data_IF_038946425645
#
_entry.id   IF_038946425645
#
_cell.length_a   1.000
_cell.length_b   1.000
_cell.length_c   1.000
_cell.angle_alpha   90.00
_cell.angle_beta   90.00
_cell.angle_gamma   90.00
#
_symmetry.space_group_name_H-M   'P 1'
#
loop_
_entity.id
_entity.type
_entity.pdbx_description
1 polymer ?
#
# COMPACT_ATOMS: atom_id res chain seq x y z
N UNK A 1 8.00 2.07 10.49
CA UNK A 1 6.35 1.98 9.94
C UNK A 1 6.45 1.56 8.73
N UNK A 2 5.56 1.24 8.29
CA UNK A 2 5.47 0.54 6.70
C UNK A 2 3.86 1.02 6.60
N UNK A 3 3.84 1.45 4.86
CA UNK A 3 2.72 1.55 3.69
C UNK A 3 2.83 -0.13 2.86
N UNK A 4 1.52 -0.80 2.67
CA UNK A 4 1.66 -1.54 2.06
C UNK A 4 0.78 -0.99 0.92
N UNK A 5 0.86 -1.30 -0.30
CA UNK A 5 0.48 -1.05 -1.63
C UNK A 5 -0.29 -2.31 -2.39
N UNK A 6 -1.48 -2.34 -2.92
CA UNK A 6 -2.40 -3.25 -3.18
C UNK A 6 -1.73 -4.31 -3.98
N UNK A 7 -0.61 -4.20 -5.07
CA UNK A 7 -0.19 -5.42 -5.24
C UNK A 7 0.70 -6.23 -4.22
N UNK A 8 1.41 -5.55 -3.44
CA UNK A 8 2.06 -6.10 -2.30
C UNK A 8 0.96 -7.73 -1.36
N UNK A 9 -0.21 -6.70 -0.97
CA UNK A 9 -1.27 -7.98 0.09
C UNK A 9 -1.58 -8.61 -1.21
N UNK A 10 -2.00 -8.53 -2.46
CA UNK A 10 -2.16 -9.33 -3.38
C UNK A 10 -0.93 -10.49 -4.01
N UNK A 11 -0.44 -10.46 -4.01
CA UNK A 11 1.05 -11.47 -4.26
C UNK A 11 1.39 -11.97 -2.83
N UNK A 12 0.99 -11.33 -1.63
CA UNK A 12 0.85 -11.82 -0.42
C UNK A 12 0.13 -13.19 0.34
N UNK A 13 -1.30 -12.47 0.08
CA UNK A 13 -2.22 -13.24 0.12
C UNK A 13 -2.68 -14.34 -0.61
N UNK A 14 -2.31 -14.32 -1.85
CA UNK A 14 -1.60 -15.24 -3.04
C UNK A 14 -0.51 -16.12 -2.60
N UNK A 15 -0.05 -16.07 -1.54
CA UNK A 15 1.30 -17.20 -1.14
C UNK A 15 2.32 -17.35 -2.27
N UNK A 16 3.01 -15.85 -2.98
CA UNK A 16 3.59 -15.83 -3.65
C UNK A 16 4.94 -15.68 -2.68
N UNK A 17 6.40 -16.55 -2.82
CA UNK A 17 7.43 -16.89 -2.32
C UNK A 17 7.99 -15.88 -1.77
N UNK A 18 8.19 -14.79 -2.95
CA UNK A 18 8.82 -13.40 -2.88
C UNK A 18 8.31 -12.39 -2.03
N UNK A 19 6.86 -12.48 -1.94
CA UNK A 19 6.23 -11.69 -1.45
C UNK A 19 5.79 -11.58 0.30
N UNK A 20 5.89 -13.17 0.67
CA UNK A 20 5.97 -14.35 1.86
C UNK A 20 7.98 -13.86 2.54
N UNK A 21 8.30 -13.90 1.87
CA UNK A 21 10.03 -13.51 2.08
C UNK A 21 10.36 -11.98 2.91
N UNK A 22 9.57 -11.44 1.59
CA UNK A 22 10.00 -9.50 2.11
C UNK A 22 8.93 -9.19 3.72
N UNK A 23 7.34 -10.06 3.68
CA UNK A 23 7.21 -9.33 4.45
C UNK A 23 6.80 -10.33 5.83
N UNK A 24 7.04 -11.54 5.94
CA UNK A 24 7.30 -12.02 7.15
C UNK A 24 7.39 -11.61 8.32
N UNK A 25 8.69 -11.23 8.23
CA UNK A 25 9.64 -10.52 8.49
C UNK A 25 9.46 -9.15 9.57
N UNK A 26 8.71 -8.65 8.32
CA UNK A 26 7.63 -7.23 8.83
C UNK A 26 7.00 -7.13 9.71
N UNK A 27 6.09 -8.72 9.32
CA UNK A 27 4.63 -8.64 10.56
C UNK A 27 5.51 -8.68 11.56
N UNK A 28 6.88 -9.71 11.41
CA UNK A 28 7.07 -9.48 13.12
C UNK A 28 7.68 -8.72 14.02
N UNK A 29 7.76 -8.02 13.44
CA UNK A 29 8.71 -6.02 13.65
C UNK A 29 7.48 -5.70 14.62
N UNK A 30 6.83 -5.03 15.86
CA UNK A 30 6.57 -4.29 17.19
C UNK A 30 6.41 -2.85 16.37
N UNK A 31 6.17 -2.55 14.85
CA UNK A 31 5.86 -1.34 14.19
C UNK A 31 4.26 -1.45 13.63
N UNK A 32 4.33 0.16 13.70
CA UNK A 32 2.76 -0.14 12.56
C UNK A 32 2.69 -0.61 11.35
N UNK A 33 1.65 -0.87 10.89
CA UNK A 33 2.06 -1.13 9.08
C UNK A 33 0.34 -0.87 8.79
N UNK A 34 0.42 0.04 7.94
CA UNK A 34 -0.82 0.52 6.79
C UNK A 34 -1.15 0.34 6.27
N UNK A 35 -2.68 0.13 6.07
CA UNK A 35 -3.26 0.28 4.54
C UNK A 35 -4.18 1.19 3.85
N UNK A 36 -4.25 1.65 3.28
CA UNK A 36 -4.93 3.06 2.67
C UNK A 36 -6.11 2.13 2.97
N UNK A 37 -7.60 3.06 3.07
CA UNK A 37 -8.97 2.92 2.36
C UNK A 37 -8.79 3.10 1.58
N UNK A 38 -8.01 3.20 0.35
CA UNK A 38 -8.35 3.43 -1.14
C UNK A 38 -7.35 1.66 -1.59
N UNK A 39 -6.68 1.66 -1.08
CA UNK A 39 -6.30 -0.14 -1.30
C UNK A 39 -7.04 -0.84 -0.95
N UNK A 40 -7.80 -0.82 0.05
CA UNK A 40 -9.26 -1.95 0.34
C UNK A 40 -10.05 -1.60 -0.97
N UNK A 41 -10.13 -0.29 -0.83
CA UNK A 41 -11.35 -0.32 -2.24
C UNK A 41 -11.29 -1.22 -3.34
N UNK A 42 -9.88 -1.15 -3.80
CA UNK A 42 -9.11 -1.65 -5.07
C UNK A 42 -8.98 -2.82 -4.62
N UNK A 43 -8.77 -3.68 -3.46
CA UNK A 43 -8.64 -4.71 -3.47
C UNK A 43 -9.81 -5.83 -3.46
N UNK A 44 -11.41 -5.05 -3.09
CA UNK A 44 -12.40 -5.52 -3.40
C UNK A 44 -13.38 -4.93 -4.46
N UNK A 45 -12.91 -4.45 -5.81
CA UNK A 45 -12.85 -3.82 -6.95
C UNK A 45 -12.96 -5.14 -7.81
N UNK A 46 -12.36 -5.99 -7.84
CA UNK A 46 -11.66 -6.59 -8.90
C UNK A 46 -13.21 -8.06 -8.60
N UNK A 47 -13.87 -8.05 -10.44
CA UNK A 47 -14.55 -8.59 -10.84
C UNK A 47 -14.97 -10.10 -10.59
N UNK A 48 -13.80 -10.21 -10.83
CA UNK A 48 -13.32 -12.05 -10.61
C UNK A 48 -12.97 -12.24 -9.31
N UNK A 49 -13.46 -11.70 -8.23
CA UNK A 49 -12.70 -12.00 -6.78
C UNK A 49 -13.29 -13.43 -6.90
N UNK A 50 -12.83 -14.61 -6.42
CA UNK A 50 -13.64 -15.49 -6.05
C UNK A 50 -13.31 -15.48 -4.18
N UNK A 51 -14.66 -16.05 -4.04
CA UNK A 51 -14.78 -16.21 -2.26
C UNK A 51 -13.65 -16.65 -1.26
N UNK A 52 -12.85 -17.48 -2.20
CA UNK A 52 -11.61 -17.62 -1.27
C UNK A 52 -10.38 -16.76 -1.34
N UNK A 53 -10.51 -16.01 -2.50
CA UNK A 53 -9.67 -14.85 -2.82
C UNK A 53 -10.14 -13.77 -1.31
N UNK A 54 -11.82 -13.30 -1.35
CA UNK A 54 -12.20 -12.58 -0.42
C UNK A 54 -12.03 -12.89 0.84
N UNK A 55 -12.30 -14.24 1.45
CA UNK A 55 -11.83 -14.33 2.53
C UNK A 55 -10.54 -14.77 2.92
N UNK A 56 -9.32 -14.38 2.44
CA UNK A 56 -7.90 -14.80 2.31
C UNK A 56 -7.81 -13.57 2.80
N UNK A 57 -8.14 -12.31 2.08
CA UNK A 57 -8.22 -10.48 2.42
C UNK A 57 -9.11 -10.61 3.04
N UNK A 58 -10.17 -10.68 3.32
CA UNK A 58 -10.86 -10.36 5.03
C UNK A 58 -10.32 -11.21 6.52
N UNK A 59 -9.57 -12.32 5.99
CA UNK A 59 -8.50 -13.21 7.25
C UNK A 59 -7.08 -12.23 7.66
N UNK A 60 -6.64 -11.06 6.60
CA UNK A 60 -5.42 -10.10 6.44
C UNK A 60 -5.68 -9.47 7.12
N UNK A 61 -6.93 -8.51 7.07
CA UNK A 61 -7.13 -7.03 7.09
C UNK A 61 -6.90 -6.55 8.25
N UNK A 62 -7.57 -7.90 9.72
CA UNK A 62 -7.10 -7.43 10.74
C UNK A 62 -5.44 -7.47 11.33
N UNK A 63 -4.47 -7.82 10.64
CA UNK A 63 -3.68 -7.76 10.74
C UNK A 63 -2.68 -6.12 10.50
N UNK A 64 -3.39 -5.57 10.13
CA UNK A 64 -3.17 -4.38 10.41
C UNK A 64 -4.00 -2.96 9.86
N UNK A 65 -2.81 -2.03 9.93
CA UNK A 65 -4.24 -0.35 10.69
C UNK A 65 -4.44 0.55 9.52
N UNK A 66 -5.64 0.09 9.28
CA UNK A 66 -6.57 1.18 7.83
C UNK A 66 -6.40 2.32 8.48
N UNK A 67 -5.89 3.41 6.92
CA UNK A 67 -6.12 4.53 7.12
C UNK A 67 -6.95 5.33 6.22
N UNK A 68 -7.61 5.83 6.53
CA UNK A 68 -8.59 6.83 5.63
C UNK A 68 -7.62 7.82 5.19
N UNK A 69 -8.47 7.97 3.84
CA UNK A 69 -7.89 9.21 3.07
C UNK A 69 -8.73 10.35 3.89
N UNK A 70 -7.92 11.20 4.63
CA UNK A 70 -7.78 12.11 5.33
C UNK A 70 -7.39 13.45 4.37
N UNK A 71 -8.06 14.81 5.11
CA UNK A 71 -8.42 15.57 4.23
C UNK A 71 -6.52 16.36 4.25
N UNK A 72 -5.89 15.60 5.14
CA UNK A 72 -4.58 16.63 5.53
C UNK A 72 -3.72 15.01 4.19
N UNK A 73 -3.75 13.89 4.12
CA UNK A 73 -3.26 13.25 3.20
C UNK A 73 -3.68 13.50 1.40
N UNK A 74 -4.84 13.77 1.40
CA UNK A 74 -5.74 14.30 0.46
C UNK A 74 -4.77 15.14 -0.50
N UNK A 75 -4.65 16.43 0.27
CA UNK A 75 -3.67 17.88 0.15
C UNK A 75 -1.92 17.25 -0.04
N UNK A 76 -1.26 16.37 0.32
CA UNK A 76 -0.14 16.13 0.40
C UNK A 76 -0.54 15.36 -1.41
N UNK A 77 -1.35 14.29 -1.27
CA UNK A 77 -1.45 13.44 -2.54
C UNK A 77 -1.41 14.50 -4.03
N UNK A 78 -2.28 15.37 -3.29
CA UNK A 78 -2.58 16.54 -4.91
C UNK A 78 -1.31 17.77 -4.99
N UNK A 79 -0.36 17.60 -4.14
CA UNK A 79 0.93 18.55 -4.31
C UNK A 79 1.94 17.97 -5.03
N UNK A 80 1.86 16.97 -4.52
CA UNK A 80 2.54 15.59 -5.61
C UNK A 80 2.09 14.96 -6.79
N UNK A 81 0.62 15.33 -7.04
CA UNK A 81 0.53 15.09 -8.71
C UNK A 81 0.36 16.39 -9.63
N UNK A 82 0.77 17.45 -8.79
CA UNK A 82 1.40 18.90 -9.35
C UNK A 82 3.03 19.07 -9.58
N UNK A 83 3.63 18.30 -8.86
CA UNK A 83 4.97 17.77 -8.99
C UNK A 83 5.72 16.87 -9.91
N UNK A 84 4.79 15.63 -10.13
CA UNK A 84 4.80 14.57 -10.58
C UNK A 84 3.36 13.86 -11.88
N UNK A 85 3.45 15.00 -12.68
CA UNK A 85 1.95 14.99 -13.66
C UNK A 85 1.54 13.30 -13.57
N UNK A 86 2.61 12.68 -14.34
CA UNK A 86 2.87 11.17 -14.57
C UNK A 86 1.90 10.30 -13.09
N UNK A 87 1.85 10.67 -12.48
CA UNK A 87 1.32 9.86 -11.03
C UNK A 87 -0.03 9.94 -11.15
N UNK A 88 -0.25 8.69 -11.18
CA UNK A 88 -1.85 8.52 -10.97
C UNK A 88 -2.35 8.81 -9.50
N UNK A 89 -3.78 9.12 -9.75
CA UNK A 89 -4.43 9.73 -8.08
C UNK A 89 -4.73 8.49 -7.25
N UNK A 90 -4.73 7.37 -7.31
CA UNK A 90 -4.55 6.24 -6.23
C UNK A 90 -3.17 6.20 -5.74
N UNK A 91 -2.06 6.30 -7.11
CA UNK A 91 -0.43 6.09 -6.50
C UNK A 91 -0.24 7.00 -5.70
N UNK A 92 -0.77 8.73 -5.80
CA UNK A 92 -0.32 9.61 -5.30
C UNK A 92 -0.75 10.30 -3.96
N UNK A 93 -2.07 9.09 -3.62
CA UNK A 93 -2.42 8.71 -2.64
C UNK A 93 -1.72 7.79 -1.75
N UNK A 94 -1.44 6.76 -2.01
CA UNK A 94 -0.52 5.65 -1.57
C UNK A 94 0.97 6.35 -1.15
N UNK A 95 1.35 6.88 -1.90
CA UNK A 95 2.24 7.92 -1.83
C UNK A 95 2.44 9.15 -0.56
N UNK A 96 0.93 9.41 -0.69
CA UNK A 96 1.05 10.40 0.78
C UNK A 96 0.39 10.19 1.49
N UNK A 97 -0.05 8.79 1.67
CA UNK A 97 -0.33 7.91 3.08
C UNK A 97 1.00 7.66 3.88
N UNK A 98 1.99 7.22 3.10
CA UNK A 98 3.32 6.76 3.30
C UNK A 98 4.14 8.00 3.72
N UNK A 99 4.11 9.67 3.10
CA UNK A 99 5.11 10.71 3.32
C UNK A 99 3.89 11.06 5.14
N UNK A 100 3.14 10.79 4.62
CA UNK A 100 1.97 11.91 6.05
C UNK A 100 2.40 10.29 7.36
N UNK A 101 2.67 9.41 7.12
CA UNK A 101 2.81 8.11 8.35
C UNK A 101 4.20 8.42 8.50
N UNK A 102 5.40 8.69 8.16
CA UNK A 102 6.89 8.43 7.46
C UNK A 102 7.12 7.28 7.57
N UNK A 103 6.18 6.40 6.68
CA UNK A 103 6.66 5.17 6.53
C UNK A 103 7.20 4.68 5.26
N UNK A 104 8.04 3.88 5.25
CA UNK A 104 8.60 2.63 4.00
C UNK A 104 7.13 2.22 3.28
N UNK A 105 7.35 2.83 2.03
CA UNK A 105 6.10 2.55 1.16
C UNK A 105 6.74 0.92 0.68
N UNK A 106 6.43 -0.42 0.72
CA UNK A 106 6.16 -1.75 0.10
C UNK A 106 5.56 -1.83 -0.78
N UNK A 107 6.19 -2.19 -2.25
CA UNK A 107 5.38 -2.11 -3.28
C UNK A 107 6.28 -3.05 -4.35
N UNK A 108 5.63 -3.52 -5.79
CA UNK A 108 6.47 -3.88 -6.89
C UNK A 108 6.63 -3.01 -7.98
N UNK A 109 5.44 -1.61 -7.98
CA UNK A 109 5.37 -0.62 -8.93
C UNK A 109 6.42 0.30 -8.18
N UNK A 110 8.00 -0.31 -8.38
CA UNK A 110 8.87 0.67 -8.17
C UNK A 110 9.53 1.92 -8.75
N UNK A 111 8.51 1.54 -9.50
CA UNK A 111 9.35 2.57 -11.31
C UNK A 111 8.03 3.69 -10.77
N UNK A 112 7.04 3.53 -10.77
CA UNK A 112 6.24 4.73 -10.42
C UNK A 112 6.09 5.73 -8.95
N UNK A 113 6.79 5.38 -8.15
CA UNK A 113 6.98 5.68 -6.50
C UNK A 113 8.66 6.19 -6.73
N UNK A 114 9.44 5.80 -7.00
CA UNK A 114 10.93 5.72 -7.12
C UNK A 114 11.27 7.57 -7.44
N UNK A 115 10.46 8.15 -8.31
CA UNK A 115 10.89 9.51 -8.46
C UNK A 115 10.52 10.54 -7.06
N UNK A 116 9.83 10.34 -6.48
CA UNK A 116 9.19 10.82 -5.46
C UNK A 116 9.82 11.27 -3.71
N UNK A 117 10.69 12.22 -4.60
CA UNK A 117 11.63 12.50 -3.19
C UNK A 117 10.82 12.79 -1.91
N UNK A 118 11.95 11.95 -0.69
CA UNK A 118 11.27 11.51 0.37
C UNK A 118 10.75 10.59 0.81
N UNK A 119 9.92 9.80 -0.14
CA UNK A 119 9.80 8.84 0.06
C UNK A 119 10.99 7.66 -0.34
N UNK A 120 10.26 6.69 0.85
CA UNK A 120 11.43 5.26 1.01
C UNK A 120 10.32 4.19 0.69
N UNK A 121 10.76 3.64 -0.37
CA UNK A 121 10.22 2.50 -1.00
C UNK A 121 11.05 0.89 -0.78
N UNK A 122 10.44 -0.18 -0.68
CA UNK A 122 10.95 -1.19 -0.09
C UNK A 122 10.44 -1.94 -0.98
N UNK A 123 11.10 -2.79 -2.46
CA UNK A 123 10.64 -3.62 -3.32
C UNK A 123 10.25 -4.87 -2.63
N UNK A 124 8.79 -5.22 -3.28
CA UNK A 124 8.58 -6.83 -3.26
C UNK A 124 8.18 -7.73 -4.03
#
# INVERSE_FOLDING_TARGET
MYVLDTNAIIYYTGDEPAAVAVLEPIFAEPVPIYVSTLTELELFSYAHLSVEEEARLEAFLPSVQLLPLTSNIARIAGDLRRLYPRLRSFDSSIAATALFTSSTLITRNVRDFEPIGGLSVLPI
#
